data_IF_562303510336
#
_entry.id   IF_562303510336
#
_cell.length_a   1.000
_cell.length_b   1.000
_cell.length_c   1.000
_cell.angle_alpha   90.00
_cell.angle_beta   90.00
_cell.angle_gamma   90.00
#
_symmetry.space_group_name_H-M   'P 1'
#
loop_
_entity.id
_entity.type
_entity.pdbx_description
1 polymer ?
#
# COMPACT_ATOMS: atom_id res chain seq x y z
N UNK A 1 -21.80 2.29 10.56
CA UNK A 1 -23.14 1.60 9.90
C UNK A 1 -24.10 2.42 9.63
N UNK A 2 -24.95 3.01 10.48
CA UNK A 2 -26.21 3.84 10.58
C UNK A 2 -25.94 5.03 9.14
N UNK A 3 -24.54 5.37 9.00
CA UNK A 3 -24.99 6.87 7.84
C UNK A 3 -24.76 6.34 7.04
N UNK A 4 -23.96 5.14 6.13
CA UNK A 4 -24.13 4.41 5.04
C UNK A 4 -25.40 4.03 4.70
N UNK A 5 -26.27 3.03 5.92
CA UNK A 5 -27.26 2.58 5.55
C UNK A 5 -27.98 3.82 5.53
N UNK A 6 -28.39 5.00 5.76
CA UNK A 6 -29.07 6.18 5.73
C UNK A 6 -29.03 6.62 4.57
N UNK A 7 -28.30 6.60 3.63
CA UNK A 7 -28.20 6.53 2.09
C UNK A 7 -28.25 5.52 1.48
N UNK A 8 -29.11 5.04 1.96
CA UNK A 8 -29.65 3.32 1.10
C UNK A 8 -28.91 2.42 0.48
N UNK A 9 -27.57 2.07 1.54
CA UNK A 9 -26.58 1.13 0.70
C UNK A 9 -27.35 -0.32 1.59
N UNK A 10 -27.68 -1.11 0.96
CA UNK A 10 -28.12 -2.33 1.57
C UNK A 10 -27.12 -3.58 1.83
N UNK A 11 -26.33 -3.37 0.74
CA UNK A 11 -25.57 -4.28 1.30
C UNK A 11 -23.09 -3.84 1.39
N UNK A 12 -22.93 -4.48 2.00
CA UNK A 12 -21.45 -3.91 2.35
C UNK A 12 -20.57 -5.31 2.07
N UNK A 13 -19.21 -5.07 1.90
CA UNK A 13 -18.27 -5.45 1.89
C UNK A 13 -17.04 -4.03 2.40
N UNK A 14 -16.43 -5.30 3.21
CA UNK A 14 -14.48 -4.47 3.70
C UNK A 14 -13.56 -5.30 2.75
N UNK A 15 -13.12 -4.75 1.75
CA UNK A 15 -11.73 -5.40 1.64
C UNK A 15 -10.71 -4.81 2.77
N UNK A 16 -9.64 -5.85 3.14
CA UNK A 16 -8.40 -5.15 3.86
C UNK A 16 -7.41 -5.68 2.71
N UNK A 17 -6.79 -4.33 2.38
CA UNK A 17 -5.60 -4.39 1.74
C UNK A 17 -4.28 -5.07 2.47
N UNK A 18 -4.27 -4.84 3.33
CA UNK A 18 -2.73 -5.85 4.19
C UNK A 18 -3.02 -5.62 5.61
N UNK A 19 -2.49 -6.41 6.23
CA UNK A 19 -2.51 -7.04 7.65
C UNK A 19 -1.92 -5.41 8.61
N UNK A 20 -1.61 -4.41 8.15
CA UNK A 20 -0.79 -3.35 8.74
C UNK A 20 -1.92 -2.90 9.96
N UNK A 21 -1.92 -2.61 10.95
CA UNK A 21 -2.36 -2.09 12.24
C UNK A 21 -3.39 -1.07 12.16
N UNK A 22 -2.76 -0.51 11.34
CA UNK A 22 -3.87 0.70 10.62
C UNK A 22 -4.90 0.71 9.41
N UNK A 23 -4.82 -0.71 8.95
CA UNK A 23 -5.24 -0.86 7.95
C UNK A 23 -6.54 -1.76 8.85
N UNK A 24 -6.09 -2.80 9.62
CA UNK A 24 -7.60 -4.05 10.34
C UNK A 24 -7.77 -3.22 11.34
N UNK A 25 -7.27 -2.28 12.23
CA UNK A 25 -7.51 -1.88 13.65
C UNK A 25 -9.06 -2.01 13.76
N UNK A 26 -10.02 -1.40 12.71
CA UNK A 26 -11.02 -0.98 12.89
C UNK A 26 -12.02 -2.35 12.27
N UNK A 27 -11.89 -3.16 11.89
CA UNK A 27 -11.92 -4.01 11.05
C UNK A 27 -13.89 -4.80 11.91
N UNK A 28 -13.69 -5.18 13.61
CA UNK A 28 -14.34 -5.40 13.74
C UNK A 28 -15.60 -4.45 14.07
N UNK A 29 -15.76 -3.39 13.65
CA UNK A 29 -16.62 -1.89 13.68
C UNK A 29 -18.04 -2.78 12.63
N UNK A 30 -16.71 -3.31 11.43
CA UNK A 30 -17.50 -3.28 10.58
C UNK A 30 -18.40 -4.73 10.28
N UNK A 31 -17.96 -6.11 11.00
CA UNK A 31 -17.82 -6.76 10.78
C UNK A 31 -19.51 -7.10 12.22
N UNK A 32 -19.22 -6.41 13.25
CA UNK A 32 -20.42 -6.17 13.91
C UNK A 32 -21.53 -5.66 13.50
N UNK A 33 -21.05 -4.88 12.49
CA UNK A 33 -21.95 -3.70 11.44
C UNK A 33 -22.71 -4.89 10.15
N UNK A 34 -22.25 -6.03 9.80
CA UNK A 34 -22.66 -7.21 9.10
C UNK A 34 -22.19 -6.91 7.71
N UNK A 35 -20.80 -6.56 7.48
CA UNK A 35 -20.28 -6.20 6.56
C UNK A 35 -19.63 -7.62 5.98
N UNK A 36 -19.58 -7.90 4.82
CA UNK A 36 -18.53 -9.16 4.46
C UNK A 36 -16.89 -8.52 4.44
N UNK A 37 -16.06 -9.34 5.03
CA UNK A 37 -15.09 -9.26 5.21
C UNK A 37 -14.07 -9.83 4.31
N UNK A 38 -13.34 -9.36 3.08
CA UNK A 38 -12.77 -9.83 1.88
C UNK A 38 -11.50 -9.41 2.01
N UNK A 39 -10.60 -10.60 1.86
CA UNK A 39 -9.25 -10.16 1.92
C UNK A 39 -7.97 -11.65 1.73
N UNK A 40 -6.74 -11.08 1.29
CA UNK A 40 -6.14 -11.92 0.78
C UNK A 40 -5.76 -13.24 1.60
N UNK A 41 -5.61 -14.25 1.32
CA UNK A 41 -5.61 -15.04 2.03
C UNK A 41 -4.54 -15.63 3.18
N UNK A 42 -3.42 -14.57 2.99
CA UNK A 42 -2.01 -14.46 3.65
C UNK A 42 -2.12 -13.45 4.64
N UNK A 43 -3.26 -11.94 3.90
CA UNK A 43 -4.03 -11.64 5.46
C UNK A 43 -4.43 -12.08 6.29
N UNK A 44 -5.35 -13.02 5.97
CA UNK A 44 -6.33 -13.80 6.97
C UNK A 44 -4.93 -14.81 7.57
N UNK A 45 -4.14 -15.48 7.70
CA UNK A 45 -3.05 -16.28 8.08
C UNK A 45 -2.60 -15.67 9.33
N UNK A 46 -1.60 -13.82 8.64
CA UNK A 46 -1.08 -13.16 9.57
C UNK A 46 -2.14 -12.65 10.45
N UNK A 47 -3.16 -11.89 10.38
CA UNK A 47 -3.81 -11.06 11.14
C UNK A 47 -4.32 -11.98 12.20
N UNK A 48 -4.73 -13.68 12.01
CA UNK A 48 -4.73 -14.27 12.98
C UNK A 48 -3.56 -14.90 13.73
N UNK A 49 -2.83 -15.30 13.55
CA UNK A 49 -0.62 -15.14 14.15
C UNK A 49 -1.30 -14.52 14.78
N UNK A 50 -1.52 -12.77 14.63
CA UNK A 50 -0.96 -11.72 14.90
C UNK A 50 -2.41 -11.65 16.07
N UNK A 51 -3.23 -12.25 16.68
CA UNK A 51 -4.30 -11.70 17.20
C UNK A 51 -3.90 -11.35 18.85
N UNK A 52 -2.92 -12.15 19.60
CA UNK A 52 -2.78 -12.02 20.66
C UNK A 52 -1.77 -10.69 20.92
N UNK A 53 -1.02 -10.49 19.83
CA UNK A 53 -0.03 -9.33 20.07
C UNK A 53 -0.63 -8.38 20.19
N UNK A 54 -1.87 -8.12 18.91
CA UNK A 54 -2.63 -7.44 18.13
C UNK A 54 -3.56 -6.93 19.62
N UNK A 55 -3.94 -7.50 20.69
CA UNK A 55 -4.86 -7.45 21.74
C UNK A 55 -4.21 -6.83 22.93
N UNK A 56 -2.63 -6.82 22.91
CA UNK A 56 -1.92 -6.65 23.65
C UNK A 56 -0.74 -5.13 23.51
N UNK A 57 -1.33 -4.51 22.03
CA UNK A 57 -1.10 -3.43 21.38
C UNK A 57 -1.82 -1.79 22.72
N UNK A 58 -1.21 -0.71 22.48
CA UNK A 58 -1.90 0.22 23.12
C UNK A 58 -2.01 1.29 21.90
N UNK A 59 -3.39 1.78 21.45
CA UNK A 59 -4.91 1.10 21.89
C UNK A 59 -4.76 -0.93 21.64
N UNK A 60 -5.81 -1.42 22.36
CA UNK A 60 -5.83 -2.96 21.85
C UNK A 60 -6.41 -2.98 20.94
N UNK A 61 -6.35 -3.88 19.75
CA UNK A 61 -6.70 -4.00 18.67
C UNK A 61 -7.60 -5.49 18.27
N UNK A 62 -8.68 -5.03 18.09
CA UNK A 62 -9.74 -6.54 18.01
C UNK A 62 -9.64 -6.66 16.85
N UNK A 63 -8.82 -7.13 15.58
CA UNK A 63 -8.58 -7.03 14.08
C UNK A 63 -9.56 -8.28 13.85
N UNK A 64 -10.36 -7.96 13.41
CA UNK A 64 -11.56 -9.48 12.48
C UNK A 64 -10.80 -10.03 11.45
N UNK A 65 -10.16 -10.88 11.01
CA UNK A 65 -9.47 -11.15 9.74
C UNK A 65 -10.57 -11.50 8.55
N UNK A 66 -10.26 -11.21 7.48
CA UNK A 66 -10.98 -11.92 6.39
C UNK A 66 -11.35 -13.22 6.17
N UNK A 67 -12.76 -13.43 6.10
CA UNK A 67 -13.07 -15.13 6.00
C UNK A 67 -13.78 -14.89 4.80
N UNK A 68 -14.12 -14.02 3.68
CA UNK A 68 -14.26 -14.33 2.11
C UNK A 68 -12.55 -13.76 1.68
N UNK A 69 -12.40 -15.26 1.16
CA UNK A 69 -11.10 -15.22 0.64
C UNK A 69 -10.59 -14.82 -0.89
N UNK A 70 -9.54 -14.68 -1.60
CA UNK A 70 -9.29 -14.77 -2.61
C UNK A 70 -7.27 -14.99 -2.60
N UNK A 71 -6.89 -15.75 -3.57
CA UNK A 71 -5.87 -15.50 -4.33
C UNK A 71 -5.62 -15.16 -5.23
N UNK A 72 -4.18 -14.41 -6.03
CA UNK A 72 -3.95 -13.58 -7.14
C UNK A 72 -5.06 -12.42 -7.31
N UNK A 73 -6.12 -12.94 -8.19
CA UNK A 73 -6.77 -11.86 -8.74
C UNK A 73 -8.20 -12.76 -8.18
N UNK A 74 -9.45 -11.46 -7.92
CA UNK A 74 -10.88 -11.77 -8.08
C UNK A 74 -11.77 -10.55 -8.45
N UNK A 75 -12.83 -10.75 -9.03
CA UNK A 75 -14.16 -9.70 -9.52
C UNK A 75 -14.84 -10.06 -8.12
N UNK A 76 -15.17 -8.58 -8.17
CA UNK A 76 -16.42 -7.88 -7.28
C UNK A 76 -17.52 -7.24 -7.82
N UNK A 77 -18.68 -7.56 -7.98
CA UNK A 77 -19.44 -6.31 -8.34
C UNK A 77 -20.07 -5.33 -7.04
N UNK A 78 -19.88 -4.54 -7.43
CA UNK A 78 -20.47 -3.21 -6.35
C UNK A 78 -21.42 -2.34 -7.67
N UNK A 79 -23.08 -2.46 -7.09
CA UNK A 79 -23.62 -2.10 -7.84
C UNK A 79 -23.38 -2.44 -9.55
N UNK A 80 -23.26 -1.95 -10.43
CA UNK A 80 -22.86 -1.87 -12.13
C UNK A 80 -21.80 -1.74 -12.35
N UNK A 81 -20.45 -1.32 -10.92
CA UNK A 81 -18.96 -1.56 -11.16
C UNK A 81 -18.45 -2.67 -11.07
N UNK A 82 -17.74 -3.40 -12.00
CA UNK A 82 -16.81 -4.27 -11.98
C UNK A 82 -15.63 -3.78 -10.91
N UNK A 83 -15.21 -4.58 -9.99
CA UNK A 83 -14.12 -4.34 -8.80
C UNK A 83 -13.09 -5.11 -9.05
N UNK A 84 -12.03 -5.36 -9.44
CA UNK A 84 -10.76 -6.28 -9.58
C UNK A 84 -10.00 -5.84 -8.79
N UNK A 85 -10.14 -7.23 -7.65
CA UNK A 85 -9.30 -7.00 -6.62
C UNK A 85 -7.54 -7.97 -7.00
N UNK A 86 -6.33 -7.68 -6.84
CA UNK A 86 -4.97 -7.63 -7.29
C UNK A 86 -4.54 -7.93 -6.36
N UNK A 87 -3.49 -8.64 -6.59
CA UNK A 87 -2.89 -9.27 -5.25
C UNK A 87 -1.08 -8.54 -6.16
N UNK A 88 -0.71 -7.50 -4.94
CA UNK A 88 0.78 -6.96 -5.94
C UNK A 88 1.62 -6.84 -4.26
N UNK A 89 2.72 -7.89 -4.59
CA UNK A 89 3.64 -8.06 -3.44
C UNK A 89 4.29 -7.00 -3.17
N UNK A 90 3.80 -5.94 -2.91
CA UNK A 90 4.68 -4.54 -2.47
C UNK A 90 3.94 -4.36 -1.25
N UNK A 91 5.50 -3.29 -0.84
CA UNK A 91 5.11 -2.98 1.23
C UNK A 91 4.92 -4.52 1.59
N UNK A 92 3.73 -5.25 1.43
CA UNK A 92 3.75 -6.47 2.35
C UNK A 92 3.10 -7.77 0.76
N UNK A 93 3.70 -8.94 1.40
CA UNK A 93 3.53 -10.32 0.76
C UNK A 93 2.06 -10.34 0.07
N UNK A 94 0.84 -9.80 1.01
CA UNK A 94 -0.25 -9.76 0.78
C UNK A 94 -0.99 -8.73 0.53
N UNK A 95 0.02 -8.00 -0.23
CA UNK A 95 -1.21 -6.43 -0.96
C UNK A 95 -1.91 -6.24 -1.64
N UNK A 96 -2.91 -5.89 -1.84
CA UNK A 96 -4.34 -5.98 -1.86
C UNK A 96 -4.81 -4.54 -2.92
N UNK A 97 -4.59 -4.39 -3.70
CA UNK A 97 -5.45 -3.44 -4.98
C UNK A 97 -6.98 -3.45 -5.61
N UNK A 98 -7.09 -2.47 -5.71
CA UNK A 98 -8.87 -2.26 -6.54
C UNK A 98 -8.80 -2.37 -7.73
N UNK A 99 -8.82 -2.60 -8.88
CA UNK A 99 -8.26 -1.79 -10.37
C UNK A 99 -10.38 -1.70 -10.90
N UNK A 100 -10.55 -0.59 -10.86
CA UNK A 100 -11.76 -0.18 -11.52
C UNK A 100 -12.06 -0.18 -12.95
N UNK A 101 -11.97 -0.90 -13.77
CA UNK A 101 -11.73 -0.39 -15.25
C UNK A 101 -12.55 0.39 -15.72
N UNK A 102 -13.62 0.48 -15.95
CA UNK A 102 -14.38 1.32 -16.62
C UNK A 102 -14.13 2.59 -15.43
N UNK A 103 -13.75 2.95 -14.90
CA UNK A 103 -13.08 4.53 -14.61
C UNK A 103 -11.58 4.40 -14.34
N UNK A 104 -11.10 3.59 -15.18
CA UNK A 104 -9.56 3.60 -15.20
C UNK A 104 -8.98 3.96 -13.93
N UNK A 105 -9.47 3.66 -12.53
CA UNK A 105 -8.76 3.59 -11.30
C UNK A 105 -8.21 2.69 -10.51
N UNK A 106 -7.27 2.94 -9.95
CA UNK A 106 -6.56 1.91 -8.90
C UNK A 106 -7.00 2.36 -7.14
N UNK A 107 -7.27 2.32 -6.29
CA UNK A 107 -7.15 2.45 -4.91
C UNK A 107 -6.28 1.41 -4.65
N UNK A 108 -4.45 1.65 -4.82
CA UNK A 108 -3.32 1.21 -4.01
C UNK A 108 -3.38 0.90 -2.98
N UNK A 109 -4.13 1.22 -2.07
CA UNK A 109 -3.35 0.97 -0.50
C UNK A 109 -1.80 1.28 0.22
N UNK A 110 -1.37 0.71 0.47
CA UNK A 110 -0.03 0.97 0.66
C UNK A 110 1.10 0.44 -0.34
N UNK A 111 0.34 -0.28 -1.55
CA UNK A 111 1.62 -0.27 -2.63
C UNK A 111 1.99 0.77 -3.30
N UNK A 112 1.52 1.67 -3.33
CA UNK A 112 2.07 3.26 -3.33
C UNK A 112 1.72 4.00 -2.27
N UNK A 113 3.15 4.94 -1.87
CA UNK A 113 2.63 5.79 -0.88
C UNK A 113 3.26 7.48 -1.41
N UNK A 114 2.84 8.62 -0.91
CA UNK A 114 3.29 9.68 -1.07
C UNK A 114 4.21 9.84 -0.16
N UNK A 115 5.22 10.71 0.31
CA UNK A 115 6.46 11.06 -0.87
C UNK A 115 6.75 9.52 -1.20
N UNK A 116 7.29 8.44 -0.44
CA UNK A 116 8.39 8.06 -0.49
C UNK A 116 7.80 6.48 -0.27
N UNK A 117 7.96 5.50 -0.71
CA UNK A 117 7.33 4.05 -0.25
C UNK A 117 8.08 3.34 1.14
N UNK A 118 7.52 3.30 2.25
CA UNK A 118 8.23 2.57 3.26
C UNK A 118 8.50 0.92 2.83
N UNK A 119 10.04 1.06 3.02
CA UNK A 119 10.53 -0.48 2.87
C UNK A 119 10.54 -0.80 4.09
N UNK A 120 9.85 -2.01 4.75
CA UNK A 120 9.72 -2.86 5.35
C UNK A 120 10.64 -3.71 5.36
N UNK A 121 10.76 -4.46 4.23
CA UNK A 121 11.48 -5.28 3.88
C UNK A 121 12.37 -5.23 2.22
N UNK A 122 13.97 -4.62 2.74
CA UNK A 122 14.49 -4.82 1.73
C UNK A 122 14.73 -5.75 0.86
N UNK A 123 14.80 -7.06 1.36
CA UNK A 123 15.23 -7.54 0.58
C UNK A 123 13.85 -8.12 -0.60
N UNK A 124 12.78 -7.85 -0.11
CA UNK A 124 11.96 -7.82 -1.29
C UNK A 124 11.54 -7.07 -2.65
N UNK A 125 12.52 -5.79 -2.47
CA UNK A 125 12.91 -4.52 -3.19
C UNK A 125 12.74 -5.25 -4.90
N UNK A 126 13.71 -6.31 -5.40
CA UNK A 126 13.46 -6.83 -6.81
C UNK A 126 12.45 -7.18 -6.94
N UNK A 127 11.37 -7.89 -6.01
CA UNK A 127 10.37 -8.56 -6.06
C UNK A 127 9.32 -7.30 -6.63
N UNK A 128 9.24 -5.96 -5.36
CA UNK A 128 8.48 -4.88 -5.48
C UNK A 128 8.81 -4.24 -6.95
N UNK A 129 10.01 -3.87 -7.49
CA UNK A 129 10.22 -3.55 -8.82
C UNK A 129 9.30 -4.04 -9.95
N UNK A 130 9.42 -5.55 -10.15
CA UNK A 130 9.15 -6.00 -11.20
C UNK A 130 7.25 -5.66 -10.35
N UNK A 131 6.68 -6.02 -9.42
CA UNK A 131 5.37 -6.13 -9.18
C UNK A 131 4.76 -4.19 -9.65
N UNK A 132 5.41 -3.35 -9.38
CA UNK A 132 5.13 -2.36 -9.83
C UNK A 132 5.10 -1.68 -11.58
N UNK A 133 6.20 -2.97 -12.04
CA UNK A 133 6.64 -2.91 -13.39
C UNK A 133 5.40 -3.43 -14.12
N UNK A 134 4.87 -5.01 -13.65
CA UNK A 134 3.49 -5.32 -14.14
C UNK A 134 2.03 -4.54 -13.60
N UNK A 135 2.47 -3.40 -12.23
CA UNK A 135 1.43 -2.29 -12.55
C UNK A 135 1.47 -1.15 -13.54
N UNK A 136 1.88 -1.22 -14.39
CA UNK A 136 2.52 -0.24 -15.37
C UNK A 136 1.90 -0.18 -16.69
N UNK A 137 1.11 -1.74 -17.02
CA UNK A 137 0.34 -2.48 -17.65
C UNK A 137 -0.98 -2.15 -17.77
N UNK A 138 -1.31 -1.83 -16.39
CA UNK A 138 -2.79 -0.88 -16.48
C UNK A 138 -3.21 0.01 -17.16
N UNK A 139 -3.94 0.30 -17.60
CA UNK A 139 -4.66 1.51 -17.91
C UNK A 139 -5.27 2.59 -17.42
N UNK A 140 -4.20 3.28 -16.17
CA UNK A 140 -4.99 3.99 -14.98
C UNK A 140 -4.54 5.84 -15.42
N UNK A 141 -5.66 6.11 -15.48
CA UNK A 141 -5.83 7.55 -14.98
C UNK A 141 -5.61 7.85 -13.43
N UNK A 142 -6.22 7.22 -12.74
CA UNK A 142 -6.29 7.77 -11.33
C UNK A 142 -5.61 6.65 -10.13
N UNK A 143 -4.95 7.31 -9.05
CA UNK A 143 -4.13 6.34 -8.20
C UNK A 143 -4.80 7.26 -6.76
N UNK A 144 -4.97 6.43 -6.31
CA UNK A 144 -5.90 7.00 -4.91
C UNK A 144 -4.96 5.79 -3.77
N UNK A 145 -3.62 5.75 -3.05
CA UNK A 145 -3.20 5.50 -1.76
C UNK A 145 -3.58 5.69 -0.54
N UNK A 146 -3.62 4.75 0.10
CA UNK A 146 -4.41 5.20 1.66
C UNK A 146 -3.23 6.06 2.09
N UNK A 147 -1.96 6.36 1.70
CA UNK A 147 -1.36 7.41 2.04
C UNK A 147 -0.76 8.39 1.52
N UNK A 148 -0.80 9.63 1.45
CA UNK A 148 -0.52 10.97 0.57
C UNK A 148 -1.28 11.82 1.31
N UNK A 149 -0.70 12.85 0.52
CA UNK A 149 -1.61 14.11 0.60
C UNK A 149 -2.92 14.46 0.35
N UNK A 150 -4.26 14.42 1.33
CA UNK A 150 -5.32 14.95 1.60
C UNK A 150 -5.96 15.14 0.57
N UNK A 151 -5.38 16.43 0.13
CA UNK A 151 -6.26 17.11 -0.95
C UNK A 151 -6.07 16.41 -2.12
N UNK A 152 -4.86 15.96 -2.65
CA UNK A 152 -4.60 15.58 -4.08
C UNK A 152 -5.55 14.11 -4.13
N UNK A 153 -5.78 13.28 -2.76
CA UNK A 153 -6.80 11.92 -2.82
C UNK A 153 -7.89 12.49 -3.27
N UNK A 154 -8.29 13.23 -2.29
CA UNK A 154 -9.87 14.07 -2.09
C UNK A 154 -10.51 14.79 -4.11
N UNK A 155 -9.18 15.18 -4.27
CA UNK A 155 -9.65 15.39 -5.69
C UNK A 155 -8.98 15.05 -6.83
N UNK A 156 -9.01 13.83 -6.74
CA UNK A 156 -8.94 12.65 -7.91
C UNK A 156 -7.63 11.65 -7.78
N UNK A 157 -6.82 12.18 -7.12
CA UNK A 157 -5.57 11.20 -6.45
C UNK A 157 -4.32 11.31 -7.52
N UNK A 158 -3.46 10.19 -8.20
CA UNK A 158 -2.44 10.94 -8.77
C UNK A 158 -2.62 9.85 -10.26
N UNK A 159 -2.15 10.53 -10.95
CA UNK A 159 -2.01 10.13 -12.93
C UNK A 159 -0.87 8.72 -12.45
N UNK A 160 -0.71 7.71 -13.46
CA UNK A 160 0.34 6.75 -13.74
C UNK A 160 1.43 7.09 -13.43
N UNK A 161 2.07 8.74 -13.64
CA UNK A 161 3.95 8.79 -13.57
C UNK A 161 3.97 8.60 -11.85
N UNK A 162 3.03 8.53 -10.93
CA UNK A 162 3.55 7.90 -9.75
C UNK A 162 3.99 6.69 -9.43
N UNK A 163 3.68 5.90 -10.67
CA UNK A 163 4.61 4.20 -10.44
C UNK A 163 5.79 4.21 -10.82
N UNK A 164 5.72 5.15 -11.89
CA UNK A 164 7.58 6.10 -12.34
C UNK A 164 8.41 6.28 -11.09
N UNK A 165 7.61 7.42 -10.33
CA UNK A 165 8.25 8.18 -9.42
C UNK A 165 8.87 7.16 -8.38
N UNK A 166 7.79 5.98 -8.04
CA UNK A 166 8.09 5.23 -7.30
C UNK A 166 9.50 4.17 -7.37
N UNK A 167 9.45 3.98 -8.68
CA UNK A 167 10.42 3.16 -9.45
C UNK A 167 11.65 4.31 -9.34
N UNK A 168 11.74 5.15 -9.97
CA UNK A 168 13.21 5.91 -9.19
C UNK A 168 13.50 6.49 -7.84
N UNK A 169 12.56 6.68 -7.13
CA UNK A 169 13.06 5.96 -5.95
C UNK A 169 13.74 4.85 -5.33
N UNK A 170 13.05 3.79 -5.46
CA UNK A 170 13.69 2.55 -5.48
C UNK A 170 14.67 2.65 -6.05
N UNK A 171 15.10 2.59 -7.06
CA UNK A 171 16.38 2.69 -8.47
C UNK A 171 17.20 3.76 -7.32
N UNK A 172 17.28 4.77 -7.12
CA UNK A 172 17.62 5.55 -6.48
C UNK A 172 18.36 5.07 -4.82
N UNK A 173 17.54 4.47 -4.28
CA UNK A 173 17.70 3.94 -2.96
C UNK A 173 18.55 2.46 -3.09
N UNK A 174 18.51 1.93 -4.24
CA UNK A 174 19.09 0.94 -4.57
C UNK A 174 20.34 0.26 -5.73
N UNK A 175 20.74 1.61 -6.16
CA UNK A 175 21.93 1.42 -6.35
C UNK A 175 23.22 0.72 -6.63
N UNK A 176 23.77 -0.32 -7.09
CA UNK A 176 24.60 -0.30 -7.29
C UNK A 176 25.96 -0.46 -7.33
N UNK A 177 26.24 0.32 -5.80
CA UNK A 177 27.12 0.91 -5.64
C UNK A 177 27.38 0.81 -3.91
N UNK A 178 28.36 0.38 -3.13
CA UNK A 178 28.47 0.44 -2.10
C UNK A 178 27.30 1.32 -0.99
N UNK A 179 27.62 2.58 -1.28
CA UNK A 179 26.65 3.37 -0.88
C UNK A 179 26.37 4.32 -1.94
N UNK A 180 25.01 4.36 -2.15
CA UNK A 180 24.14 5.06 -3.33
C UNK A 180 24.28 6.49 -2.60
N UNK A 181 24.20 7.05 -3.43
CA UNK A 181 24.05 8.80 -3.26
C UNK A 181 22.53 9.17 -2.31
N UNK A 182 21.78 8.46 -2.70
CA UNK A 182 20.50 8.57 -2.08
C UNK A 182 20.24 8.56 -0.92
N UNK A 183 21.18 8.18 0.13
CA UNK A 183 21.07 7.70 1.51
C UNK A 183 21.83 8.42 2.08
N UNK A 184 22.47 9.53 2.01
CA UNK A 184 23.33 10.94 2.36
C UNK A 184 22.59 12.50 2.14
N UNK A 185 21.61 12.42 0.98
CA UNK A 185 20.96 13.29 0.50
C UNK A 185 18.90 13.70 1.00
N UNK A 186 18.96 14.60 1.66
CA UNK A 186 17.82 14.86 2.15
C UNK A 186 16.55 14.19 0.93
N UNK A 187 15.10 13.43 1.47
CA UNK A 187 14.50 13.43 0.42
C UNK A 187 14.17 14.34 -0.37
N UNK A 188 13.86 15.83 0.25
CA UNK A 188 13.33 16.48 -1.01
C UNK A 188 14.36 16.83 -1.92
N UNK A 189 15.61 16.18 -1.64
CA UNK A 189 16.70 16.22 -3.37
C UNK A 189 16.54 15.08 -3.84
N UNK A 190 16.45 13.86 -3.16
CA UNK A 190 16.08 12.88 -3.81
C UNK A 190 15.12 12.46 -5.06
N UNK A 191 13.76 12.99 -4.56
CA UNK A 191 12.36 13.00 -5.20
C UNK A 191 12.55 14.43 -5.90
N UNK A 192 12.83 15.58 -5.68
CA UNK A 192 12.92 16.74 -6.55
C UNK A 192 12.21 16.60 -7.97
N UNK A 193 12.91 16.14 -8.68
CA UNK A 193 12.26 16.23 -9.85
C UNK A 193 10.95 15.42 -10.11
N UNK A 194 10.80 14.21 -9.18
CA UNK A 194 9.18 14.17 -8.94
C UNK A 194 8.17 14.81 -8.85
N UNK A 195 8.99 15.82 -7.51
CA UNK A 195 7.90 16.79 -7.27
C UNK A 195 7.96 17.94 -8.01
N UNK A 196 8.57 18.26 -8.74
CA UNK A 196 8.52 19.86 -9.89
C UNK A 196 7.46 19.09 -11.23
N UNK A 197 7.80 17.35 -11.38
CA UNK A 197 6.70 17.29 -11.97
C UNK A 197 5.13 17.54 -12.01
N UNK A 198 5.10 17.20 -10.24
CA UNK A 198 3.81 16.72 -9.87
C UNK A 198 3.33 15.37 -9.36
N UNK A 199 4.37 14.62 -9.95
CA UNK A 199 3.95 13.21 -9.22
C UNK A 199 4.10 12.62 -8.45
N UNK A 200 4.75 13.69 -7.61
CA UNK A 200 4.58 13.30 -5.84
C UNK A 200 4.26 14.96 -5.34
N UNK A 201 3.85 14.83 -4.02
CA UNK A 201 3.86 16.14 -3.12
C UNK A 201 4.86 15.74 -1.93
N UNK A 202 5.49 16.42 -1.65
CA UNK A 202 6.48 16.28 -1.03
C UNK A 202 6.24 16.76 0.29
N UNK A 203 6.62 16.01 1.24
CA UNK A 203 5.94 16.05 2.70
C UNK A 203 6.95 15.95 3.94
N UNK A 204 7.37 16.37 4.63
CA UNK A 204 8.57 16.27 5.44
C UNK A 204 8.89 15.53 6.45
N UNK A 205 7.65 14.71 6.55
CA UNK A 205 7.54 13.64 7.64
C UNK A 205 8.00 12.58 7.07
N UNK A 206 8.11 12.23 5.80
CA UNK A 206 8.99 11.51 5.02
C UNK A 206 10.48 11.27 5.08
N UNK A 207 10.69 12.82 5.55
CA UNK A 207 12.06 12.20 5.47
C UNK A 207 12.77 11.18 6.84
N UNK A 208 11.88 11.39 7.63
CA UNK A 208 12.51 9.66 8.54
C UNK A 208 11.93 8.44 7.97
N UNK A 209 10.80 8.30 6.99
CA UNK A 209 10.81 7.30 6.68
C UNK A 209 11.65 6.78 5.57
N UNK A 210 12.36 8.08 4.73
CA UNK A 210 13.81 8.10 3.99
C UNK A 210 14.66 7.61 4.80
N UNK A 211 15.42 8.10 5.81
CA UNK A 211 16.19 7.14 6.58
C UNK A 211 15.91 6.13 7.35
N UNK A 212 15.12 5.65 7.52
CA UNK A 212 14.58 4.40 8.26
C UNK A 212 14.84 3.63 6.44
N UNK A 213 14.04 3.76 5.52
CA UNK A 213 14.42 3.10 4.33
C UNK A 213 15.87 2.72 3.87
N UNK A 214 16.56 3.59 4.33
CA UNK A 214 18.51 3.59 3.96
C UNK A 214 18.72 2.53 4.69
N UNK A 215 18.68 2.87 6.07
CA UNK A 215 19.19 1.81 7.46
C UNK A 215 18.46 0.42 6.76
N UNK A 216 17.33 0.49 6.38
CA UNK A 216 16.48 -1.18 6.03
C UNK A 216 17.98 -1.45 5.39
N UNK A 217 17.88 -0.94 4.20
CA UNK A 217 19.04 -1.75 2.60
C UNK A 217 20.24 -1.62 2.93
N UNK A 218 20.85 -0.76 4.18
CA UNK A 218 22.04 -0.88 4.79
C UNK A 218 22.33 -2.28 5.54
N UNK A 219 21.36 -2.51 6.42
CA UNK A 219 21.31 -3.53 6.88
C UNK A 219 21.35 -4.91 6.12
N UNK A 220 20.32 -4.56 5.35
CA UNK A 220 20.18 -6.28 4.05
C UNK A 220 21.51 -6.35 3.42
N UNK A 221 22.37 -5.30 2.67
CA UNK A 221 23.11 -5.46 1.86
C UNK A 221 24.59 -5.75 3.10
N UNK A 222 24.29 -5.57 4.72
CA UNK A 222 25.70 -6.23 5.19
C UNK A 222 25.85 -7.54 5.69
N UNK A 223 24.41 -7.95 5.56
CA UNK A 223 24.37 -9.24 5.94
C UNK A 223 24.96 -10.50 4.60
N UNK A 224 24.17 -9.78 3.54
CA UNK A 224 24.15 -11.08 2.14
C UNK A 224 26.18 -10.95 1.97
N UNK A 225 26.57 -9.80 2.85
CA UNK A 225 28.22 -9.62 2.66
C UNK A 225 28.86 -10.74 4.07
N UNK A 226 28.19 -11.67 4.65
CA UNK A 226 28.57 -12.51 5.94
C UNK A 226 28.19 -13.41 5.27
N UNK A 227 27.23 -14.23 4.42
CA UNK A 227 26.75 -15.39 4.29
C UNK A 227 27.62 -15.98 2.90
#
# INVERSE_FOLDING_TARGET
MRHVQSQGVTQMSLVISHFHNDHIAGTDVFAKGGATIVGNARTAQTVKKNTQSLAADDPPIQAVPPTDLYTGTRVMKVGNLSVELHNFQIHTPDGTVLWIPSKQMLFAGDTLEDTATFIADARSLPTHQKELQRMTTFPISKILPAHGDPTRIATGGYNATFINATLRYIEAMTEDVPRPAAWARPLSQVVAADVASGDLIYFSQYEEVHKSNANSIQRSRGRGKRD
#
